data_IF_726040632844
#
_entry.id   IF_726040632844
#
_cell.length_a   1.000
_cell.length_b   1.000
_cell.length_c   1.000
_cell.angle_alpha   90.00
_cell.angle_beta   90.00
_cell.angle_gamma   90.00
#
_symmetry.space_group_name_H-M   'P 1'
#
loop_
_entity.id
_entity.type
_entity.pdbx_description
1 polymer ?
#
# COMPACT_ATOMS: atom_id res chain seq x y z
N UNK A 1 -28.46 2.56 24.15
CA UNK A 1 -27.68 3.39 24.41
C UNK A 1 -25.94 2.85 24.38
N UNK A 2 -25.53 3.03 23.79
CA UNK A 2 -23.79 2.53 23.33
C UNK A 2 -23.44 3.44 24.65
N UNK A 3 -22.62 2.67 25.19
CA UNK A 3 -21.52 3.37 26.36
C UNK A 3 -21.06 4.23 25.21
N UNK A 4 -21.19 5.84 24.55
CA UNK A 4 -19.89 6.58 24.04
C UNK A 4 -19.03 7.03 24.62
N UNK A 5 -17.65 6.44 23.91
CA UNK A 5 -16.39 6.26 24.03
C UNK A 5 -16.26 7.88 24.41
N UNK A 6 -15.31 8.12 25.86
CA UNK A 6 -15.05 9.00 25.77
C UNK A 6 -14.13 9.91 24.55
N UNK A 7 -14.14 10.97 24.27
CA UNK A 7 -13.49 11.81 22.99
C UNK A 7 -12.49 11.82 23.48
N UNK A 8 -10.96 11.61 22.62
CA UNK A 8 -9.27 12.07 22.88
C UNK A 8 -9.64 13.28 22.84
N UNK A 9 -9.49 14.05 22.02
CA UNK A 9 -9.64 15.49 21.98
C UNK A 9 -10.59 16.25 20.94
N UNK A 10 -10.81 17.30 21.82
CA UNK A 10 -12.20 18.31 21.21
C UNK A 10 -11.38 19.26 21.02
N UNK A 11 -11.54 19.81 19.35
CA UNK A 11 -11.43 21.27 19.31
C UNK A 11 -12.98 21.87 18.99
N UNK A 12 -13.14 23.00 19.82
CA UNK A 12 -14.46 23.90 19.78
C UNK A 12 -14.51 24.84 19.39
N UNK A 13 -15.32 25.50 18.74
CA UNK A 13 -15.21 26.91 18.31
C UNK A 13 -16.62 27.52 19.47
N UNK A 14 -16.49 28.46 19.58
CA UNK A 14 -17.46 29.69 20.98
C UNK A 14 -17.21 31.21 19.80
N UNK A 15 -18.27 31.87 19.51
CA UNK A 15 -17.95 33.20 20.26
C UNK A 15 -19.19 33.66 21.26
N UNK A 16 -20.43 33.13 21.03
CA UNK A 16 -21.58 33.75 22.16
C UNK A 16 -22.28 32.40 23.24
N UNK A 17 -22.69 31.18 22.21
CA UNK A 17 -23.70 30.34 22.69
C UNK A 17 -23.21 29.22 24.08
N UNK A 18 -22.91 29.84 25.33
CA UNK A 18 -22.22 29.47 26.15
C UNK A 18 -23.15 28.02 26.52
N UNK A 19 -24.37 27.67 26.47
CA UNK A 19 -25.04 26.48 26.90
C UNK A 19 -24.67 25.35 25.52
N UNK A 20 -24.81 25.49 24.48
CA UNK A 20 -24.72 24.64 23.40
C UNK A 20 -22.91 24.50 23.53
N UNK A 21 -21.89 25.36 24.12
CA UNK A 21 -20.64 24.65 24.67
C UNK A 21 -20.41 23.50 25.64
N UNK A 22 -21.37 24.30 26.39
CA UNK A 22 -21.36 23.24 27.72
C UNK A 22 -22.17 21.15 27.45
N UNK A 23 -23.44 22.13 26.63
CA UNK A 23 -23.54 20.68 26.02
C UNK A 23 -22.78 19.85 25.43
N UNK A 24 -22.36 20.27 24.12
CA UNK A 24 -21.46 19.69 23.15
C UNK A 24 -20.11 19.13 24.37
N UNK A 25 -18.91 20.01 24.78
CA UNK A 25 -18.53 19.18 26.29
C UNK A 25 -18.56 17.99 26.90
N UNK A 26 -19.91 18.26 27.43
CA UNK A 26 -20.31 17.30 28.59
C UNK A 26 -20.53 15.64 28.33
N UNK A 27 -21.02 16.16 26.38
CA UNK A 27 -21.66 15.11 25.33
C UNK A 27 -20.54 13.75 24.93
N UNK A 28 -19.38 14.81 24.48
CA UNK A 28 -18.50 14.00 24.32
C UNK A 28 -17.14 13.76 25.64
N UNK A 29 -17.46 14.42 26.47
CA UNK A 29 -16.47 13.93 27.68
C UNK A 29 -15.37 13.73 27.17
N UNK A 30 -14.67 15.35 26.61
CA UNK A 30 -13.05 15.00 26.21
C UNK A 30 -11.99 14.53 27.36
N UNK A 31 -10.71 14.32 26.78
CA UNK A 31 -9.57 14.07 27.87
C UNK A 31 -8.85 15.11 27.32
N UNK A 32 -8.67 15.64 26.41
CA UNK A 32 -8.40 17.24 25.84
C UNK A 32 -8.88 18.09 25.01
N UNK A 33 -9.27 19.28 26.02
CA UNK A 33 -10.37 20.38 24.77
C UNK A 33 -9.18 21.26 24.49
N UNK A 34 -9.30 21.85 23.86
CA UNK A 34 -9.25 23.27 22.89
C UNK A 34 -10.24 24.15 22.55
N UNK A 35 -10.14 25.30 23.24
CA UNK A 35 -11.30 26.23 23.10
C UNK A 35 -10.84 26.74 21.49
N UNK A 36 -11.36 27.21 20.32
CA UNK A 36 -11.13 28.02 19.32
C UNK A 36 -11.93 29.18 19.24
N UNK A 37 -11.29 30.46 19.75
CA UNK A 37 -12.45 31.76 20.01
C UNK A 37 -11.64 32.85 19.62
N UNK A 38 -12.83 34.27 19.38
CA UNK A 38 -11.88 35.53 19.77
C UNK A 38 -11.61 35.67 21.22
N UNK A 39 -10.85 36.63 21.18
CA UNK A 39 -10.70 37.49 22.58
C UNK A 39 -11.60 37.82 23.37
N UNK A 40 -13.04 38.26 22.30
CA UNK A 40 -13.51 38.77 23.36
C UNK A 40 -14.70 37.67 23.85
N UNK A 41 -14.30 36.07 23.73
CA UNK A 41 -15.52 35.13 24.10
C UNK A 41 -14.56 34.41 25.42
N UNK A 42 -13.46 34.83 25.68
CA UNK A 42 -12.84 34.02 26.77
C UNK A 42 -13.28 34.49 28.02
N UNK A 43 -13.93 35.19 28.48
CA UNK A 43 -14.45 35.80 29.54
C UNK A 43 -15.45 35.18 29.77
N UNK A 44 -16.78 34.93 28.50
CA UNK A 44 -17.86 34.24 28.74
C UNK A 44 -17.74 32.60 28.99
N UNK A 45 -16.24 32.16 28.27
CA UNK A 45 -15.73 30.71 28.65
C UNK A 45 -15.26 30.14 29.93
N UNK A 46 -14.53 31.44 30.48
CA UNK A 46 -14.44 31.29 31.98
C UNK A 46 -15.81 31.57 32.79
N UNK A 47 -16.28 32.33 32.73
CA UNK A 47 -17.57 32.49 33.64
C UNK A 47 -18.79 31.15 33.43
N UNK A 48 -19.08 31.00 32.33
CA UNK A 48 -20.35 30.67 31.95
C UNK A 48 -19.97 29.16 31.43
N UNK A 49 -19.18 28.90 30.97
CA UNK A 49 -18.80 27.32 30.58
C UNK A 49 -17.97 26.54 31.25
N UNK A 50 -16.96 26.95 31.40
CA UNK A 50 -16.02 26.01 32.70
C UNK A 50 -16.52 25.65 33.91
N UNK A 51 -17.13 26.28 34.75
CA UNK A 51 -18.27 25.88 35.96
C UNK A 51 -19.05 24.81 35.49
N UNK A 52 -20.03 24.95 34.41
CA UNK A 52 -20.71 24.02 34.13
C UNK A 52 -20.21 22.32 33.53
N UNK A 53 -18.74 22.58 33.36
CA UNK A 53 -18.22 21.35 32.55
C UNK A 53 -18.46 20.01 33.53
N UNK A 54 -18.90 19.07 33.68
CA UNK A 54 -19.44 17.84 34.38
C UNK A 54 -18.17 17.25 34.62
N UNK A 55 -17.08 16.62 33.94
CA UNK A 55 -16.07 16.15 34.28
C UNK A 55 -14.99 17.09 33.13
N UNK A 56 -13.97 17.66 33.88
CA UNK A 56 -12.79 18.00 33.70
C UNK A 56 -12.02 17.73 33.09
N UNK A 57 -11.56 17.78 31.35
CA UNK A 57 -10.40 17.41 30.79
C UNK A 57 -8.84 17.29 31.64
N UNK A 58 -8.55 16.13 30.96
CA UNK A 58 -6.83 16.45 31.91
C UNK A 58 -5.82 17.12 31.18
N UNK A 59 -6.21 17.85 29.68
CA UNK A 59 -5.39 18.88 29.38
C UNK A 59 -6.45 19.89 28.80
N UNK A 60 -6.33 20.97 28.73
CA UNK A 60 -6.94 22.00 27.91
C UNK A 60 -6.17 23.48 27.14
N UNK A 61 -6.60 23.77 26.33
CA UNK A 61 -5.82 24.69 25.84
C UNK A 61 -7.03 25.57 25.03
N UNK A 62 -6.06 26.85 24.38
CA UNK A 62 -6.63 28.25 23.81
C UNK A 62 -5.89 28.57 22.65
N UNK A 63 -6.71 28.30 21.34
CA UNK A 63 -6.18 29.00 20.17
C UNK A 63 -7.07 30.71 20.16
N UNK A 64 -6.57 31.39 19.95
CA UNK A 64 -7.42 32.78 19.70
C UNK A 64 -7.27 32.91 18.30
N UNK A 65 -8.45 33.20 18.19
CA UNK A 65 -8.30 33.84 16.44
C UNK A 65 -8.32 35.26 17.01
N UNK A 66 -7.69 36.00 15.65
CA UNK A 66 -7.40 37.31 15.89
C UNK A 66 -8.87 38.06 15.53
N UNK A 67 -10.02 37.81 13.95
CA UNK A 67 -11.10 37.84 13.95
C UNK A 67 -11.51 36.38 13.57
N UNK A 68 -12.55 36.71 14.04
CA UNK A 68 -13.58 35.25 13.83
C UNK A 68 -14.75 35.15 12.53
N UNK A 69 -14.43 36.60 11.66
CA UNK A 69 -15.28 36.84 10.53
C UNK A 69 -14.14 36.45 9.59
N UNK A 70 -12.99 36.79 9.43
CA UNK A 70 -11.84 36.65 8.54
C UNK A 70 -11.17 35.22 8.30
N UNK A 71 -11.34 34.68 7.66
CA UNK A 71 -10.65 33.20 7.28
C UNK A 71 -9.24 33.08 7.33
N UNK A 72 -8.47 34.04 6.39
CA UNK A 72 -7.39 33.86 6.81
C UNK A 72 -6.54 34.04 8.19
N UNK A 73 -6.90 35.14 8.82
CA UNK A 73 -6.47 35.03 10.49
C UNK A 73 -6.87 33.87 11.21
N UNK A 74 -8.09 33.50 10.86
CA UNK A 74 -8.56 32.24 11.74
C UNK A 74 -7.82 30.68 11.44
N UNK A 75 -7.38 30.97 9.67
CA UNK A 75 -6.60 29.58 9.45
C UNK A 75 -5.42 29.71 10.05
N UNK A 76 -4.14 31.14 9.96
CA UNK A 76 -3.23 30.87 10.07
C UNK A 76 -2.94 30.66 11.60
N UNK A 77 -3.79 31.41 12.51
CA UNK A 77 -3.50 30.85 13.50
C UNK A 77 -3.86 29.17 14.09
N UNK A 78 -4.46 28.62 13.55
CA UNK A 78 -5.16 26.95 13.45
C UNK A 78 -3.82 26.14 12.76
N UNK A 79 -3.48 26.57 11.86
CA UNK A 79 -2.40 25.69 10.96
C UNK A 79 -1.26 26.10 11.59
N UNK A 80 -1.13 27.00 12.49
CA UNK A 80 0.45 27.42 13.14
C UNK A 80 0.67 26.52 14.38
N UNK A 81 -0.83 26.35 15.15
CA UNK A 81 -1.01 26.25 16.46
C UNK A 81 -1.20 24.51 16.51
N UNK A 82 -2.44 24.46 15.57
CA UNK A 82 -2.48 23.17 16.46
C UNK A 82 -2.18 21.50 15.54
N UNK A 83 -0.91 21.93 14.89
CA UNK A 83 -0.20 20.43 14.55
C UNK A 83 0.49 20.71 16.12
N UNK A 84 1.27 21.19 16.81
CA UNK A 84 2.33 21.23 17.88
C UNK A 84 1.21 20.52 19.27
N UNK A 85 -0.32 21.74 19.44
CA UNK A 85 -0.43 21.34 20.05
C UNK A 85 -1.21 19.43 20.55
N UNK A 86 -1.37 18.78 18.91
CA UNK A 86 -1.78 17.58 18.77
C UNK A 86 -0.74 16.55 19.35
N UNK A 87 0.41 17.29 18.69
CA UNK A 87 2.19 16.66 18.97
C UNK A 87 2.10 16.55 20.82
N UNK A 88 1.57 17.43 21.65
CA UNK A 88 1.68 17.72 22.74
C UNK A 88 0.64 16.60 23.29
N UNK A 89 -0.22 16.88 22.61
CA UNK A 89 -1.19 15.79 23.36
C UNK A 89 -0.91 14.63 22.64
N UNK A 90 -0.33 14.05 22.41
CA UNK A 90 -0.27 12.89 21.92
C UNK A 90 -1.36 12.06 20.84
N UNK A 91 -2.19 12.71 20.34
CA UNK A 91 -3.41 13.10 19.55
C UNK A 91 -2.83 12.55 18.29
N UNK A 92 -3.75 11.00 17.75
CA UNK A 92 -3.27 10.39 16.41
C UNK A 92 -4.26 10.34 15.08
N UNK A 93 -4.17 10.13 14.16
CA UNK A 93 -5.04 10.39 13.10
C UNK A 93 -6.35 9.84 14.01
N UNK A 94 -7.31 10.65 13.07
CA UNK A 94 -8.48 9.74 13.45
C UNK A 94 -9.13 9.89 15.14
N UNK A 95 -8.54 11.06 15.77
CA UNK A 95 -9.09 10.86 17.06
C UNK A 95 -9.38 12.18 17.78
N UNK A 96 -9.15 13.50 16.94
CA UNK A 96 -9.70 14.68 16.73
C UNK A 96 -11.62 15.00 16.47
N UNK A 97 -11.87 15.48 17.61
CA UNK A 97 -13.09 15.86 17.37
C UNK A 97 -12.87 17.48 17.00
N UNK A 98 -13.90 17.59 16.00
CA UNK A 98 -14.13 19.23 15.40
C UNK A 98 -15.68 19.36 15.82
N UNK A 99 -15.65 20.47 16.93
CA UNK A 99 -17.05 21.12 17.00
C UNK A 99 -17.17 22.49 16.61
N UNK A 100 -18.26 22.27 15.57
CA UNK A 100 -18.84 23.41 15.09
C UNK A 100 -19.61 24.42 15.08
N UNK A 101 -20.43 24.23 16.54
CA UNK A 101 -21.29 24.61 16.76
C UNK A 101 -21.22 26.59 16.69
N UNK A 102 -20.21 26.75 17.66
CA UNK A 102 -20.39 28.44 18.02
C UNK A 102 -18.92 28.85 16.89
N UNK A 103 -18.89 28.46 16.07
CA UNK A 103 -18.23 28.59 14.53
C UNK A 103 -18.81 29.86 13.73
N UNK A 104 -18.33 30.97 13.97
CA UNK A 104 -18.58 31.75 12.27
C UNK A 104 -18.14 30.91 11.00
N UNK A 105 -18.69 31.10 9.67
CA UNK A 105 -18.36 30.21 8.63
C UNK A 105 -16.57 30.93 8.22
N UNK A 106 -16.11 31.52 8.88
CA UNK A 106 -14.95 31.49 8.74
C UNK A 106 -14.01 30.89 9.41
N UNK A 107 -14.38 30.59 10.76
CA UNK A 107 -13.95 30.03 11.57
C UNK A 107 -14.17 28.41 11.63
N UNK A 108 -15.21 27.90 11.06
CA UNK A 108 -15.67 26.45 10.34
C UNK A 108 -14.51 26.12 9.31
N UNK A 109 -14.48 27.04 8.49
CA UNK A 109 -13.62 26.95 7.32
C UNK A 109 -12.02 26.40 7.57
N UNK A 110 -11.85 27.33 8.86
CA UNK A 110 -10.32 26.87 9.40
C UNK A 110 -9.93 26.20 10.14
N UNK A 111 -10.99 25.82 10.95
CA UNK A 111 -11.22 24.42 11.87
C UNK A 111 -11.21 23.11 10.87
N UNK A 112 -12.08 23.32 10.03
CA UNK A 112 -11.80 21.89 8.41
C UNK A 112 -10.93 21.52 8.04
N UNK A 113 -10.43 22.62 7.30
CA UNK A 113 -9.23 23.06 6.64
C UNK A 113 -7.88 22.13 7.56
N UNK A 114 -7.62 22.91 8.79
CA UNK A 114 -6.75 22.49 9.88
C UNK A 114 -6.49 21.45 10.09
N UNK A 115 -7.86 20.71 10.38
CA UNK A 115 -8.15 19.79 11.63
C UNK A 115 -8.36 18.81 10.78
N UNK A 116 -8.89 18.53 9.30
CA UNK A 116 -9.04 17.10 8.64
C UNK A 116 -8.56 15.87 9.21
N UNK A 117 -7.01 16.10 8.79
CA UNK A 117 -5.74 14.90 8.71
C UNK A 117 -5.83 14.26 9.98
N UNK A 118 -6.42 14.79 11.23
CA UNK A 118 -6.48 14.32 12.39
C UNK A 118 -8.13 13.86 12.66
N UNK A 119 -8.58 14.42 12.15
CA UNK A 119 -10.51 14.50 12.47
C UNK A 119 -11.06 12.68 12.91
N UNK A 120 -11.63 12.60 13.36
CA UNK A 120 -12.58 11.15 13.71
C UNK A 120 -13.59 11.63 13.18
N UNK A 121 -14.35 12.74 13.31
CA UNK A 121 -15.80 13.58 13.28
C UNK A 121 -15.92 14.67 13.17
N UNK A 122 -16.64 15.40 12.58
CA UNK A 122 -17.07 17.20 12.63
C UNK A 122 -18.84 17.26 13.54
N UNK A 123 -19.13 17.87 14.24
CA UNK A 123 -20.31 18.23 15.24
C UNK A 123 -20.51 18.85 14.99
N UNK A 124 -21.36 19.17 15.30
CA UNK A 124 -23.08 20.97 15.24
C UNK A 124 -23.89 20.35 15.94
N UNK A 125 -24.87 21.76 17.16
CA UNK A 125 -25.59 21.67 16.77
C UNK A 125 -26.17 22.51 16.48
N UNK A 126 -27.36 22.15 15.21
CA UNK A 126 -28.15 22.57 13.63
C UNK A 126 -29.28 22.96 14.43
N UNK A 127 -30.51 23.98 13.85
CA UNK A 127 -31.41 24.87 14.13
C UNK A 127 -32.37 23.46 13.70
N UNK A 128 -34.04 23.54 14.07
CA UNK A 128 -34.43 22.21 13.48
C UNK A 128 -35.21 22.49 12.28
N UNK A 129 -35.51 21.40 11.38
CA UNK A 129 -35.64 21.81 10.09
C UNK A 129 -34.32 22.47 8.65
N UNK A 130 -33.31 22.51 9.55
CA UNK A 130 -32.38 22.65 8.49
C UNK A 130 -32.01 21.68 7.60
N UNK A 131 -32.50 20.67 7.86
CA UNK A 131 -31.87 19.31 7.41
C UNK A 131 -33.13 18.14 6.70
N UNK A 132 -32.79 17.07 6.35
CA UNK A 132 -34.27 15.65 6.30
C UNK A 132 -34.37 15.56 7.29
N UNK A 133 -35.93 15.16 7.89
CA UNK A 133 -36.03 14.84 9.22
C UNK A 133 -35.05 13.36 9.63
N UNK A 134 -34.79 12.62 9.03
CA UNK A 134 -33.69 11.31 9.49
C UNK A 134 -32.43 11.90 9.59
N UNK A 135 -31.63 13.01 9.88
CA UNK A 135 -30.33 13.57 10.24
C UNK A 135 -30.37 13.98 11.10
N UNK A 136 -29.84 13.85 12.64
CA UNK A 136 -29.82 14.08 13.89
C UNK A 136 -30.73 13.99 15.02
N UNK A 137 -30.22 13.95 15.95
CA UNK A 137 -30.43 14.03 17.32
C UNK A 137 -31.48 14.81 17.85
N UNK A 138 -32.59 14.82 18.10
CA UNK A 138 -33.05 16.04 18.91
C UNK A 138 -32.98 16.61 20.24
N UNK A 139 -32.67 17.53 20.50
CA UNK A 139 -32.09 17.80 22.10
C UNK A 139 -32.62 19.33 22.37
N UNK A 140 -32.86 19.12 23.59
CA UNK A 140 -33.16 20.75 24.56
C UNK A 140 -31.93 21.14 24.96
N UNK A 141 -32.25 22.40 24.95
CA UNK A 141 -31.06 23.26 25.76
C UNK A 141 -31.54 24.55 25.55
N UNK A 142 -31.37 24.70 27.15
CA UNK A 142 -31.81 25.92 27.87
C UNK A 142 -33.38 26.20 26.97
N UNK A 143 -34.02 25.15 27.02
CA UNK A 143 -35.30 25.45 26.59
C UNK A 143 -35.45 25.61 24.93
N UNK A 144 -34.62 25.56 24.14
CA UNK A 144 -34.97 25.55 22.67
C UNK A 144 -34.39 24.29 21.52
N UNK A 145 -35.31 23.93 20.94
CA UNK A 145 -34.87 22.06 20.61
C UNK A 145 -33.92 22.76 19.72
N UNK A 146 -32.45 22.04 19.50
CA UNK A 146 -31.87 21.75 19.01
C UNK A 146 -31.32 20.40 18.14
N UNK A 147 -30.67 20.46 16.35
CA UNK A 147 -30.58 19.07 16.14
C UNK A 147 -28.86 18.74 16.60
N UNK A 148 -28.62 17.22 16.98
CA UNK A 148 -27.31 17.24 17.47
C UNK A 148 -26.96 16.78 15.87
N UNK A 149 -25.85 17.21 15.22
CA UNK A 149 -25.72 16.55 13.74
C UNK A 149 -23.99 16.44 14.02
N UNK A 150 -23.22 15.27 13.47
CA UNK A 150 -22.66 14.28 13.46
C UNK A 150 -22.31 13.50 11.93
N UNK A 151 -20.95 13.46 11.31
CA UNK A 151 -20.15 13.29 10.47
C UNK A 151 -18.37 12.94 10.21
N UNK A 152 -18.44 11.92 9.38
CA UNK A 152 -17.16 11.38 9.52
C UNK A 152 -16.83 12.44 8.35
N UNK A 153 -15.73 12.94 7.35
CA UNK A 153 -15.59 13.87 6.62
C UNK A 153 -14.55 12.87 5.66
N UNK A 154 -14.07 11.56 6.30
CA UNK A 154 -13.18 10.98 5.62
C UNK A 154 -13.94 10.17 5.31
N UNK A 155 -15.48 9.38 5.92
CA UNK A 155 -16.19 8.89 4.65
C UNK A 155 -16.55 9.23 3.67
N UNK A 156 -17.04 10.69 3.01
CA UNK A 156 -16.26 10.98 1.39
C UNK A 156 -15.36 11.45 1.09
N UNK A 157 -14.11 12.07 1.65
CA UNK A 157 -12.85 12.18 1.27
C UNK A 157 -12.07 10.70 1.03
N UNK A 158 -11.70 9.98 1.70
CA UNK A 158 -11.49 8.27 1.47
C UNK A 158 -11.84 8.06 -0.25
N UNK A 159 -12.70 8.13 -0.28
CA UNK A 159 -12.70 7.93 -2.10
C UNK A 159 -11.48 8.46 -2.89
N UNK A 160 -11.67 9.69 -2.83
CA UNK A 160 -10.03 10.26 -3.60
C UNK A 160 -8.87 9.88 -3.24
N UNK A 161 -8.80 9.66 -1.91
CA UNK A 161 -7.56 9.19 -1.36
C UNK A 161 -7.39 8.00 -1.67
N UNK A 162 -8.27 6.91 -1.88
CA UNK A 162 -7.98 5.47 -2.50
C UNK A 162 -7.74 5.46 -3.70
N UNK A 163 -8.05 6.41 -4.65
CA UNK A 163 -7.33 6.47 -6.15
C UNK A 163 -6.22 6.62 -6.42
N UNK A 164 -5.86 7.68 -5.24
CA UNK A 164 -4.21 8.00 -5.29
C UNK A 164 -3.37 6.78 -4.41
N UNK A 165 -3.64 5.83 -4.07
CA UNK A 165 -3.45 4.82 -3.09
C UNK A 165 -3.41 3.42 -4.47
N UNK A 166 -4.14 3.10 -5.27
CA UNK A 166 -4.78 3.10 -5.73
C UNK A 166 -3.49 3.07 -7.25
N UNK A 167 -3.58 4.58 -7.68
CA UNK A 167 -1.96 4.91 -8.53
C UNK A 167 -0.85 4.59 -8.13
N UNK A 168 -0.66 4.99 -6.97
CA UNK A 168 0.44 4.26 -5.95
C UNK A 168 1.08 2.56 -6.62
N UNK A 169 0.01 1.90 -6.29
CA UNK A 169 0.15 0.66 -6.16
C UNK A 169 0.71 0.20 -7.80
N UNK A 170 -0.06 0.81 -8.75
CA UNK A 170 -0.37 0.32 -10.14
C UNK A 170 1.27 1.10 -10.55
N UNK A 171 2.14 1.89 -9.76
CA UNK A 171 2.78 2.33 -10.23
C UNK A 171 4.25 1.69 -9.42
N UNK A 172 3.99 0.67 -8.82
CA UNK A 172 4.82 -0.38 -8.58
C UNK A 172 5.32 0.15 -6.84
N UNK A 173 4.94 1.43 -6.19
CA UNK A 173 5.18 1.67 -4.65
C UNK A 173 4.20 1.48 -3.78
N UNK A 174 4.44 0.20 -3.84
CA UNK A 174 3.37 -0.71 -3.08
C UNK A 174 3.64 -0.39 -1.73
N UNK A 175 4.73 -0.29 -1.15
CA UNK A 175 4.66 0.48 0.26
C UNK A 175 4.33 1.94 0.73
N UNK A 176 4.18 2.80 -0.47
CA UNK A 176 3.45 3.63 -0.36
C UNK A 176 2.06 3.65 -0.21
N UNK A 177 1.50 2.98 -1.36
CA UNK A 177 0.26 2.70 -1.50
C UNK A 177 -0.24 1.71 -0.07
N UNK A 178 0.02 0.87 0.73
CA UNK A 178 -0.33 0.28 1.62
C UNK A 178 -0.39 1.35 3.21
N UNK A 179 0.86 2.03 2.72
CA UNK A 179 0.98 3.49 3.79
C UNK A 179 -0.24 4.18 4.16
N UNK A 180 -0.48 4.58 2.76
CA UNK A 180 -1.62 5.97 2.60
C UNK A 180 -2.79 5.17 2.65
N UNK A 181 -3.15 3.28 2.74
CA UNK A 181 -4.59 2.83 2.88
C UNK A 181 -4.50 2.69 4.29
N UNK A 182 -3.48 2.60 5.14
CA UNK A 182 -3.53 2.47 6.64
C UNK A 182 -3.96 4.14 7.05
N UNK A 183 -3.50 4.98 6.62
CA UNK A 183 -3.73 6.28 7.22
C UNK A 183 -5.19 6.45 7.05
N UNK A 184 -5.52 5.89 5.84
CA UNK A 184 -7.30 6.17 5.63
C UNK A 184 -7.85 4.87 6.59
N UNK A 185 -7.00 4.31 6.80
CA UNK A 185 -7.89 3.29 7.92
C UNK A 185 -7.99 3.89 9.69
N UNK A 186 -7.44 4.95 9.77
CA UNK A 186 -7.08 5.29 10.39
C UNK A 186 -8.32 6.30 10.90
N UNK A 187 -8.72 6.85 10.05
CA UNK A 187 -9.40 7.82 10.00
C UNK A 187 -10.99 7.77 9.11
N UNK A 188 -11.22 6.99 9.02
CA UNK A 188 -12.81 6.58 8.05
C UNK A 188 -13.22 5.74 9.53
N UNK A 189 -14.76 6.15 8.90
CA UNK A 189 -15.71 5.41 10.19
C UNK A 189 -15.30 3.78 10.19
N UNK A 190 -15.90 3.31 11.56
CA UNK A 190 -15.59 1.89 12.00
C UNK A 190 -16.16 0.96 10.63
N UNK A 191 -17.19 0.94 9.84
CA UNK A 191 -17.86 -0.07 8.89
C UNK A 191 -16.80 -0.10 7.77
N UNK A 192 -16.16 0.94 7.57
CA UNK A 192 -15.15 1.03 6.26
C UNK A 192 -13.72 0.84 6.73
N UNK A 193 -12.93 0.76 7.79
CA UNK A 193 -11.56 0.07 8.25
C UNK A 193 -11.44 -1.27 7.74
N UNK A 194 -12.05 -2.18 7.88
CA UNK A 194 -11.66 -3.08 7.08
C UNK A 194 -11.11 -3.63 5.39
N UNK A 195 -12.04 -2.58 5.13
CA UNK A 195 -11.93 -2.56 3.43
C UNK A 195 -10.21 -1.81 3.01
N UNK A 196 -10.40 -0.80 4.02
CA UNK A 196 -8.80 -0.40 3.90
C UNK A 196 -7.57 -1.07 4.57
N UNK A 197 -7.93 -1.57 5.54
CA UNK A 197 -7.16 -2.55 6.04
C UNK A 197 -6.61 -3.50 4.79
N UNK A 198 -7.95 -4.08 4.50
CA UNK A 198 -7.62 -5.30 3.30
C UNK A 198 -6.82 -5.12 2.10
N UNK A 199 -6.55 -3.25 1.71
CA UNK A 199 -5.94 -3.14 0.42
C UNK A 199 -5.01 -2.67 1.00
N UNK A 200 -4.41 -2.40 2.10
CA UNK A 200 -3.07 -1.95 2.84
C UNK A 200 -2.02 -3.43 2.78
N UNK A 201 -3.06 -4.63 3.41
CA UNK A 201 -2.61 -5.88 3.32
C UNK A 201 -2.18 -6.39 1.67
N UNK A 202 -3.14 -5.90 0.98
CA UNK A 202 -3.17 -6.30 -0.34
C UNK A 202 -1.53 -5.44 -1.49
N UNK A 203 -1.96 -4.41 -1.12
CA UNK A 203 -0.65 -3.48 -1.05
C UNK A 203 1.26 -4.02 -0.91
N UNK A 204 0.41 -4.46 0.64
CA UNK A 204 2.40 -5.40 0.95
C UNK A 204 2.32 -6.36 0.18
N UNK A 205 1.15 -7.14 0.52
CA UNK A 205 1.25 -8.56 0.09
C UNK A 205 2.01 -8.47 -1.67
N UNK A 206 1.87 -7.48 -2.42
CA UNK A 206 2.30 -7.70 -3.20
C UNK A 206 3.94 -7.43 -3.74
N UNK A 207 3.86 -6.50 -2.88
CA UNK A 207 5.48 -5.42 -2.41
C UNK A 207 5.98 -6.67 -1.64
N UNK A 208 5.80 -7.78 -0.78
CA UNK A 208 6.81 -8.76 -0.91
C UNK A 208 7.16 -10.02 -1.32
N UNK A 209 5.94 -10.25 -2.31
CA UNK A 209 6.13 -11.14 -3.55
C UNK A 209 7.58 -10.30 -5.12
N UNK A 210 7.50 -8.83 -5.02
CA UNK A 210 8.30 -8.28 -5.85
C UNK A 210 9.64 -7.99 -5.46
N UNK A 211 9.46 -8.65 -3.83
CA UNK A 211 10.96 -8.87 -3.38
C UNK A 211 11.17 -10.51 -2.97
N UNK A 212 10.38 -11.57 -3.77
CA UNK A 212 10.53 -12.65 -3.34
C UNK A 212 10.23 -13.26 -2.18
N UNK A 213 9.78 -12.54 -1.46
CA UNK A 213 9.68 -13.15 -0.06
C UNK A 213 7.90 -13.80 0.02
N UNK A 214 7.96 -15.05 -1.08
CA UNK A 214 6.53 -15.52 -1.52
C UNK A 214 5.29 -16.22 -0.46
N UNK A 215 6.26 -16.76 1.03
CA UNK A 215 5.84 -17.28 2.08
C UNK A 215 4.70 -15.98 2.62
N UNK A 216 5.19 -14.65 2.85
CA UNK A 216 4.56 -13.90 3.58
C UNK A 216 3.74 -12.91 2.66
N UNK A 217 3.95 -13.07 1.37
CA UNK A 217 3.30 -12.41 0.50
C UNK A 217 2.00 -13.06 0.27
N UNK A 218 1.89 -14.36 0.11
CA UNK A 218 0.84 -15.98 0.31
C UNK A 218 -0.33 -15.25 1.48
N UNK A 219 0.58 -15.61 2.59
CA UNK A 219 -0.34 -15.31 3.93
C UNK A 219 -1.02 -13.86 3.74
N UNK A 220 -0.56 -12.82 2.90
CA UNK A 220 -1.40 -11.69 2.70
C UNK A 220 -2.18 -11.41 2.28
N UNK A 221 -1.93 -12.01 0.90
CA UNK A 221 -3.10 -12.32 -0.25
C UNK A 221 -4.15 -12.78 0.14
N UNK A 222 -4.23 -14.11 0.81
CA UNK A 222 -4.73 -14.93 1.15
C UNK A 222 -5.65 -14.08 2.24
N UNK A 223 -5.29 -13.48 3.60
CA UNK A 223 -6.23 -12.71 4.57
C UNK A 223 -6.77 -11.50 3.79
N UNK A 224 -6.23 -11.00 3.02
CA UNK A 224 -7.07 -9.55 2.12
C UNK A 224 -7.83 -10.01 1.36
N UNK A 225 -7.76 -10.59 0.46
CA UNK A 225 -8.90 -11.87 -0.21
C UNK A 225 -10.57 -11.95 0.65
N UNK A 226 -9.82 -12.44 1.92
CA UNK A 226 -11.32 -12.96 2.33
C UNK A 226 -11.93 -11.21 2.88
N UNK A 227 -11.10 -10.53 3.44
CA UNK A 227 -11.62 -9.07 4.04
C UNK A 227 -12.41 -8.51 2.50
N UNK A 228 -11.84 -8.38 1.45
CA UNK A 228 -12.65 -7.82 -0.02
C UNK A 228 -13.39 -8.66 -0.38
N UNK A 229 -13.64 -9.91 -0.32
CA UNK A 229 -14.84 -10.53 -1.00
C UNK A 229 -15.62 -10.19 0.09
N UNK A 230 -15.58 -9.95 1.75
CA UNK A 230 -16.83 -9.66 2.21
C UNK A 230 -17.18 -7.97 2.22
N UNK A 231 -16.43 -7.02 1.89
CA UNK A 231 -16.49 -5.92 1.24
C UNK A 231 -17.21 -5.69 -0.04
N UNK A 232 -17.18 -6.88 -1.07
CA UNK A 232 -18.01 -6.63 -2.17
C UNK A 232 -19.77 -6.50 -1.63
N UNK A 233 -20.11 -7.44 -0.64
CA UNK A 233 -21.37 -7.74 0.66
C UNK A 233 -21.96 -6.60 0.72
N UNK A 234 -20.84 -5.69 1.53
CA UNK A 234 -21.45 -4.81 2.43
C UNK A 234 -20.34 -3.19 2.04
N UNK A 235 -20.98 -3.32 0.59
CA UNK A 235 -21.03 -1.57 0.24
C UNK A 235 -19.30 -0.93 0.00
N UNK A 236 -18.35 -1.55 0.04
CA UNK A 236 -17.43 -1.60 -0.66
C UNK A 236 -17.57 -1.40 -2.26
N UNK A 237 -16.24 -0.61 -3.06
CA UNK A 237 -16.12 -0.29 -4.33
C UNK A 237 -16.77 -1.54 -5.25
N UNK A 238 -18.03 -1.11 -5.86
CA UNK A 238 -17.95 -2.15 -7.29
C UNK A 238 -17.18 -2.44 -8.34
N UNK A 239 -16.04 -2.09 -8.28
CA UNK A 239 -14.94 -2.21 -9.12
C UNK A 239 -14.24 -2.87 -8.32
N UNK A 240 -14.25 -3.49 -7.52
CA UNK A 240 -13.58 -4.92 -6.60
C UNK A 240 -13.53 -5.82 -6.89
N UNK A 241 -15.13 -5.81 -7.67
CA UNK A 241 -15.93 -7.22 -8.63
C UNK A 241 -14.48 -7.61 -9.81
N UNK A 242 -13.88 -6.39 -10.61
CA UNK A 242 -13.07 -6.42 -11.48
C UNK A 242 -11.82 -6.78 -11.63
N UNK A 243 -11.08 -6.35 -10.04
CA UNK A 243 -9.89 -6.96 -10.02
C UNK A 243 -9.71 -8.69 -8.80
N UNK A 244 -10.61 -8.55 -7.91
CA UNK A 244 -10.65 -9.99 -7.20
C UNK A 244 -10.57 -11.38 -7.98
N UNK A 245 -11.23 -11.35 -9.29
CA UNK A 245 -10.52 -12.85 -10.05
C UNK A 245 -8.85 -12.80 -10.05
N UNK A 246 -8.23 -11.62 -10.42
CA UNK A 246 -6.95 -11.74 -10.86
C UNK A 246 -5.89 -11.82 -8.55
N UNK A 247 -6.81 -11.40 -8.21
CA UNK A 247 -5.69 -11.34 -7.09
C UNK A 247 -5.71 -12.81 -6.59
N UNK A 248 -7.19 -13.51 -6.99
CA UNK A 248 -7.68 -14.86 -6.34
C UNK A 248 -6.20 -15.76 -7.36
N UNK A 249 -6.20 -15.65 -8.20
CA UNK A 249 -5.20 -16.44 -9.47
C UNK A 249 -4.08 -16.28 -8.96
N UNK A 250 -3.44 -15.15 -8.64
CA UNK A 250 -2.05 -14.54 -7.95
C UNK A 250 -1.86 -15.65 -6.62
N UNK A 251 -3.05 -15.22 -5.84
CA UNK A 251 -2.99 -16.32 -4.77
C UNK A 251 -3.42 -17.92 -4.53
N UNK A 252 -3.69 -18.18 -5.81
CA UNK A 252 -3.74 -19.33 -5.97
C UNK A 252 -2.18 -20.21 -6.92
N UNK A 253 -1.56 -19.27 -7.16
CA UNK A 253 -0.03 -19.48 -7.78
C UNK A 253 1.00 -19.37 -7.04
N UNK A 254 0.86 -17.89 -5.59
CA UNK A 254 1.57 -18.28 -4.91
C UNK A 254 1.60 -19.50 -3.72
N UNK A 255 0.47 -20.14 -3.53
CA UNK A 255 -0.58 -20.99 -2.98
C UNK A 255 0.75 -22.71 -3.38
N UNK A 256 0.69 -22.99 -4.45
CA UNK A 256 1.40 -23.71 -5.55
C UNK A 256 2.79 -23.72 -5.17
N UNK A 257 2.98 -22.59 -5.25
CA UNK A 257 4.50 -22.43 -5.27
C UNK A 257 5.31 -22.33 -3.88
N UNK A 258 4.68 -21.64 -2.62
CA UNK A 258 4.96 -22.19 -1.43
C UNK A 258 4.88 -23.59 -0.82
N UNK A 259 4.09 -24.10 -1.04
CA UNK A 259 3.68 -25.75 -1.01
C UNK A 259 4.25 -26.68 -1.92
N UNK A 260 5.29 -26.19 -2.86
CA UNK A 260 5.77 -27.11 -3.51
C UNK A 260 7.19 -27.43 -2.67
N UNK A 261 7.00 -28.99 -2.50
CA UNK A 261 8.27 -29.18 -1.50
C UNK A 261 9.42 -29.06 -2.38
N UNK A 262 9.80 -29.11 -3.82
CA UNK A 262 10.55 -29.42 -4.60
C UNK A 262 11.57 -28.49 -4.12
N UNK A 263 13.01 -28.66 -4.56
CA UNK A 263 13.99 -27.83 -4.18
C UNK A 263 14.03 -26.87 -5.45
N UNK A 264 13.65 -27.14 -6.79
CA UNK A 264 13.87 -26.23 -7.78
C UNK A 264 12.49 -26.32 -8.68
N UNK A 265 11.63 -25.09 -8.48
CA UNK A 265 10.24 -25.23 -8.65
C UNK A 265 9.92 -24.28 -9.85
N UNK A 266 9.36 -24.87 -10.83
CA UNK A 266 9.03 -24.25 -11.74
C UNK A 266 8.11 -22.92 -11.56
N UNK A 267 7.46 -22.46 -11.21
CA UNK A 267 6.86 -21.29 -10.64
C UNK A 267 7.43 -20.55 -10.52
N UNK A 268 9.11 -20.25 -9.65
CA UNK A 268 9.87 -19.21 -9.71
C UNK A 268 10.83 -19.10 -11.06
N UNK A 269 11.05 -19.80 -11.77
CA UNK A 269 11.11 -19.42 -13.65
C UNK A 269 10.19 -18.74 -13.97
N UNK A 270 8.78 -19.10 -14.09
CA UNK A 270 7.57 -18.23 -14.67
C UNK A 270 7.58 -16.63 -13.73
N UNK A 271 8.17 -16.82 -12.21
CA UNK A 271 7.75 -14.96 -11.75
C UNK A 271 9.50 -14.97 -11.99
N UNK A 272 10.04 -15.04 -12.12
CA UNK A 272 11.36 -14.19 -12.84
C UNK A 272 11.03 -13.62 -13.89
N UNK A 273 10.44 -14.76 -15.05
CA UNK A 273 10.51 -13.97 -16.40
C UNK A 273 9.38 -12.76 -16.45
N UNK A 274 8.36 -13.11 -15.38
CA UNK A 274 7.50 -12.08 -15.07
C UNK A 274 7.61 -11.25 -14.34
N UNK A 275 8.59 -10.58 -13.50
CA UNK A 275 9.49 -10.11 -12.88
C UNK A 275 9.99 -9.18 -13.87
N UNK A 276 10.68 -9.77 -14.70
CA UNK A 276 11.67 -9.11 -15.67
C UNK A 276 10.67 -8.42 -16.88
N UNK A 277 9.54 -8.62 -17.27
CA UNK A 277 8.48 -8.00 -17.96
C UNK A 277 7.86 -6.92 -17.15
N UNK A 278 7.62 -6.77 -15.56
CA UNK A 278 6.88 -5.58 -14.79
C UNK A 278 8.09 -4.46 -14.77
N UNK A 279 9.39 -4.69 -14.52
CA UNK A 279 10.69 -4.01 -14.22
C UNK A 279 10.35 -2.74 -15.50
N UNK A 280 10.39 -3.37 -16.46
CA UNK A 280 10.02 -2.85 -18.14
C UNK A 280 8.64 -1.99 -18.23
N UNK A 281 7.73 -2.75 -17.87
CA UNK A 281 6.38 -1.72 -17.99
C UNK A 281 5.96 -1.33 -16.69
N UNK A 282 6.36 -0.98 -15.96
CA UNK A 282 6.16 -0.42 -14.25
C UNK A 282 6.75 0.39 -14.30
N UNK A 283 7.98 -0.48 -13.77
CA UNK A 283 8.99 0.81 -13.53
C UNK A 283 10.38 1.88 -14.46
N UNK A 284 9.80 1.01 -15.89
CA UNK A 284 10.62 1.52 -16.91
C UNK A 284 12.35 0.99 -16.67
N UNK A 285 12.36 0.23 -16.06
CA UNK A 285 13.92 0.43 -15.63
C UNK A 285 15.10 -0.87 -16.46
N UNK A 286 15.09 -1.00 -17.51
CA UNK A 286 15.47 -2.06 -18.35
C UNK A 286 17.13 -2.68 -18.19
N UNK A 287 17.67 -1.73 -17.56
CA UNK A 287 18.63 -2.66 -16.40
C UNK A 287 18.81 -3.56 -15.31
N UNK A 288 17.58 -3.37 -14.82
CA UNK A 288 17.07 -4.52 -13.66
C UNK A 288 16.05 -5.50 -14.03
N UNK A 289 15.13 -5.02 -15.60
CA UNK A 289 14.88 -6.26 -15.93
C UNK A 289 15.64 -7.31 -16.83
N UNK A 290 17.21 -6.76 -17.46
CA UNK A 290 17.69 -7.57 -18.16
C UNK A 290 18.14 -8.22 -17.00
N UNK A 291 18.79 -8.31 -15.91
CA UNK A 291 19.35 -8.93 -14.92
C UNK A 291 18.14 -10.18 -14.42
N UNK A 292 17.42 -9.52 -14.29
CA UNK A 292 16.06 -10.56 -14.03
C UNK A 292 15.98 -11.76 -15.14
N UNK A 293 15.69 -11.27 -16.68
CA UNK A 293 15.07 -11.99 -17.66
C UNK A 293 16.81 -12.82 -17.30
N UNK A 294 18.23 -12.63 -17.06
CA UNK A 294 18.92 -13.38 -17.13
C UNK A 294 18.88 -14.88 -16.39
N UNK A 295 18.44 -14.08 -14.83
CA UNK A 295 18.33 -14.74 -13.74
C UNK A 295 17.11 -15.56 -14.44
N UNK A 296 16.00 -15.61 -15.03
CA UNK A 296 14.67 -16.01 -15.57
C UNK A 296 15.41 -17.42 -16.70
N UNK A 297 16.35 -16.74 -17.83
CA UNK A 297 16.80 -17.70 -18.84
C UNK A 297 17.13 -18.96 -18.18
N UNK A 298 18.40 -18.35 -17.05
CA UNK A 298 18.80 -19.43 -16.18
C UNK A 298 18.21 -20.22 -15.43
N UNK A 299 16.84 -20.15 -14.62
CA UNK A 299 16.46 -20.70 -13.77
C UNK A 299 15.30 -22.04 -14.94
N UNK A 300 15.44 -21.53 -16.02
CA UNK A 300 14.59 -22.39 -16.81
C UNK A 300 15.98 -23.57 -17.30
N UNK A 301 17.31 -23.12 -17.51
CA UNK A 301 17.26 -24.75 -17.57
C UNK A 301 17.87 -25.24 -16.63
N UNK A 302 18.21 -24.46 -15.28
CA UNK A 302 18.54 -25.22 -14.09
C UNK A 302 16.98 -26.17 -14.04
N UNK A 303 16.02 -25.79 -14.19
CA UNK A 303 14.63 -26.30 -13.81
C UNK A 303 15.19 -27.74 -15.05
N UNK A 304 15.13 -27.58 -16.09
CA UNK A 304 15.23 -28.78 -17.33
C UNK A 304 16.33 -29.76 -16.68
N UNK A 305 17.53 -29.36 -16.30
CA UNK A 305 18.48 -30.29 -16.18
C UNK A 305 18.02 -31.00 -14.77
N UNK A 306 17.72 -30.20 -13.46
CA UNK A 306 16.96 -30.50 -12.49
C UNK A 306 15.73 -31.78 -12.83
N UNK A 307 14.68 -31.35 -13.34
CA UNK A 307 13.52 -32.36 -13.19
C UNK A 307 14.27 -33.73 -14.02
N UNK A 308 14.33 -33.27 -15.49
CA UNK A 308 14.65 -34.73 -16.33
C UNK A 308 16.08 -35.24 -16.08
N UNK A 309 17.05 -34.59 -15.65
CA UNK A 309 18.48 -35.16 -15.48
C UNK A 309 19.24 -35.05 -14.26
N UNK A 310 18.12 -34.83 -12.90
CA UNK A 310 18.82 -35.08 -11.48
C UNK A 310 20.10 -34.07 -11.76
N UNK A 311 19.94 -33.49 -12.58
CA UNK A 311 21.43 -32.59 -11.81
C UNK A 311 20.77 -31.09 -11.54
N UNK A 312 22.01 -30.83 -10.05
CA UNK A 312 22.13 -29.91 -9.93
C UNK A 312 22.91 -29.01 -9.91
N UNK A 313 22.57 -28.09 -10.94
CA UNK A 313 23.66 -26.82 -11.14
C UNK A 313 24.64 -26.24 -10.45
N UNK A 314 24.26 -26.42 -9.60
CA UNK A 314 24.63 -25.43 -8.19
C UNK A 314 26.16 -26.66 -7.41
N UNK A 315 25.87 -27.74 -7.92
CA UNK A 315 26.43 -29.09 -7.21
C UNK A 315 26.40 -30.36 -8.12
N UNK A 316 27.11 -29.91 -9.15
CA UNK A 316 27.41 -30.92 -10.46
C UNK A 316 28.02 -31.83 -10.03
N UNK A 317 27.97 -33.21 -10.33
CA UNK A 317 28.98 -33.87 -10.55
C UNK A 317 29.47 -34.37 -11.86
N UNK A 318 30.86 -34.27 -12.10
CA UNK A 318 31.09 -34.31 -13.74
C UNK A 318 31.03 -35.16 -14.65
N UNK A 319 30.38 -36.17 -13.51
CA UNK A 319 30.21 -37.68 -14.55
C UNK A 319 28.94 -37.73 -14.80
N UNK A 320 27.98 -36.90 -14.32
CA UNK A 320 26.63 -36.31 -14.51
C UNK A 320 26.50 -35.83 -16.15
N UNK A 321 27.40 -34.98 -16.91
CA UNK A 321 27.91 -34.26 -17.67
C UNK A 321 28.16 -34.91 -19.06
N UNK A 322 27.84 -34.52 -20.06
CA UNK A 322 28.12 -35.01 -21.44
C UNK A 322 29.74 -34.74 -21.31
N UNK A 323 30.64 -35.81 -22.25
CA UNK A 323 32.13 -35.70 -22.02
C UNK A 323 32.82 -34.84 -22.13
N UNK A 324 31.86 -34.23 -23.42
CA UNK A 324 32.58 -32.31 -23.89
C UNK A 324 33.12 -31.67 -22.95
N UNK A 325 32.11 -31.75 -21.21
CA UNK A 325 32.11 -30.69 -20.61
C UNK A 325 32.94 -31.44 -19.54
N UNK A 326 33.36 -32.44 -19.19
CA UNK A 326 33.40 -33.27 -17.89
C UNK A 326 35.16 -32.57 -17.50
N UNK A 327 35.97 -32.26 -18.24
CA UNK A 327 37.22 -31.34 -18.28
C UNK A 327 37.25 -30.44 -17.82
N UNK A 328 36.26 -29.80 -18.31
CA UNK A 328 36.05 -27.88 -18.32
C UNK A 328 35.29 -27.98 -16.91
N UNK A 329 34.25 -28.91 -16.50
CA UNK A 329 33.86 -29.15 -15.09
C UNK A 329 34.85 -29.10 -14.25
N UNK A 330 35.62 -30.24 -13.83
CA UNK A 330 36.85 -29.98 -13.01
C UNK A 330 37.83 -29.49 -12.97
N UNK A 331 38.28 -28.60 -13.96
CA UNK A 331 39.29 -27.17 -14.17
C UNK A 331 39.04 -26.01 -13.77
N UNK A 332 37.39 -25.62 -13.99
CA UNK A 332 36.77 -23.97 -14.42
C UNK A 332 35.56 -23.82 -13.30
N UNK A 333 34.75 -25.24 -12.45
CA UNK A 333 33.40 -24.89 -12.20
C UNK A 333 33.28 -25.43 -11.12
N UNK A 334 34.95 -25.52 -10.32
CA UNK A 334 34.91 -25.22 -8.67
C UNK A 334 34.64 -23.94 -8.02
N UNK A 335 33.49 -24.03 -7.32
CA UNK A 335 33.49 -22.64 -6.35
C UNK A 335 34.49 -22.53 -5.14
N UNK A 336 35.14 -21.59 -5.11
CA UNK A 336 36.56 -21.58 -3.98
C UNK A 336 35.49 -21.05 -2.65
N UNK A 337 34.60 -20.56 -2.36
CA UNK A 337 33.54 -20.74 -1.73
C UNK A 337 32.76 -22.15 -0.64
N UNK A 338 31.89 -22.39 -1.35
CA UNK A 338 32.11 -23.89 -0.86
C UNK A 338 32.24 -25.09 -1.26
N UNK A 339 32.99 -24.89 -2.17
CA UNK A 339 34.21 -25.92 -2.78
C UNK A 339 32.76 -26.82 -3.41
N UNK A 340 31.82 -26.69 -4.09
CA UNK A 340 31.29 -27.60 -5.17
C UNK A 340 31.39 -27.24 -6.72
N UNK A 341 31.15 -27.46 -7.66
CA UNK A 341 31.00 -27.24 -8.85
C UNK A 341 29.71 -26.65 -9.69
N UNK A 342 29.79 -25.41 -9.42
CA UNK A 342 28.84 -24.38 -10.25
C UNK A 342 28.96 -24.20 -11.88
N UNK A 343 27.81 -24.93 -12.71
CA UNK A 343 27.79 -24.61 -13.76
C UNK A 343 26.94 -23.22 -13.84
N UNK A 344 27.68 -22.49 -14.62
CA UNK A 344 27.61 -21.31 -15.35
C UNK A 344 26.75 -21.27 -15.98
N UNK A 345 25.43 -20.33 -16.82
CA UNK A 345 24.79 -19.67 -17.64
C UNK A 345 24.38 -20.74 -18.93
N UNK A 346 25.95 -20.61 -19.65
CA UNK A 346 26.23 -21.14 -21.04
C UNK A 346 26.46 -22.74 -21.05
N UNK A 347 27.39 -23.17 -19.82
CA UNK A 347 27.32 -24.94 -19.52
C UNK A 347 26.30 -25.33 -19.52
N UNK A 348 25.08 -24.20 -18.57
CA UNK A 348 23.97 -25.59 -18.47
C UNK A 348 23.14 -25.79 -19.55
N UNK A 349 23.30 -24.68 -20.44
CA UNK A 349 22.62 -24.90 -21.74
C UNK A 349 23.35 -25.43 -22.71
N UNK A 350 24.45 -25.94 -22.34
CA UNK A 350 25.49 -26.94 -23.24
C UNK A 350 25.29 -28.28 -22.96
N UNK A 351 25.03 -28.41 -21.52
CA UNK A 351 24.89 -29.71 -21.32
C UNK A 351 23.78 -30.67 -21.53
N UNK A 352 22.48 -29.57 -21.09
CA UNK A 352 21.36 -29.84 -22.03
C UNK A 352 20.89 -30.44 -23.50
N UNK A 353 22.10 -29.40 -24.14
CA UNK A 353 21.94 -29.77 -26.11
C UNK A 353 23.01 -31.57 -25.80
N UNK A 354 23.72 -31.47 -24.68
CA UNK A 354 24.76 -32.38 -25.05
C UNK A 354 23.98 -33.91 -24.88
N UNK A 355 22.66 -33.77 -23.84
CA UNK A 355 21.90 -34.70 -22.95
C UNK A 355 20.93 -34.78 -24.20
N UNK A 356 20.62 -34.02 -24.95
CA UNK A 356 19.63 -34.37 -26.56
C UNK A 356 18.49 -33.68 -26.21
N UNK A 357 18.21 -32.37 -25.26
CA UNK A 357 17.19 -31.75 -24.67
C UNK A 357 17.14 -31.00 -25.54
N UNK A 358 15.84 -30.16 -25.83
CA UNK A 358 14.89 -29.70 -26.83
C UNK A 358 15.74 -28.19 -26.49
N UNK A 359 15.42 -27.82 -25.37
CA UNK A 359 15.58 -26.32 -24.68
C UNK A 359 16.98 -26.51 -25.12
N UNK A 360 18.66 -27.09 -25.16
CA UNK A 360 19.46 -27.06 -24.99
C UNK A 360 20.04 -26.63 -26.31
N UNK A 361 19.04 -28.12 -27.89
CA UNK A 361 19.14 -27.81 -28.88
C UNK A 361 18.65 -26.30 -30.24
N UNK A 362 17.96 -25.87 -28.77
CA UNK A 362 16.89 -24.60 -29.27
C UNK A 362 17.97 -23.42 -29.22
N UNK A 363 18.67 -23.52 -27.58
CA UNK A 363 20.02 -22.64 -27.21
C UNK A 363 20.70 -22.41 -28.41
N UNK A 364 21.65 -23.37 -28.74
CA UNK A 364 22.63 -23.66 -29.74
C UNK A 364 21.89 -22.76 -30.99
N UNK A 365 20.81 -23.48 -31.74
CA UNK A 365 20.23 -22.55 -32.89
C UNK A 365 20.25 -21.19 -32.95
N UNK A 366 19.75 -20.47 -31.34
CA UNK A 366 19.59 -19.25 -31.31
C UNK A 366 20.56 -18.56 -31.15
N UNK A 367 21.88 -18.79 -30.99
CA UNK A 367 23.15 -18.59 -29.84
C UNK A 367 23.63 -17.41 -31.03
N UNK A 368 23.23 -17.40 -31.97
CA UNK A 368 24.70 -16.25 -33.35
C UNK A 368 23.34 -15.22 -33.07
N UNK A 369 21.87 -15.11 -32.39
CA UNK A 369 21.04 -14.07 -32.27
C UNK A 369 21.27 -13.77 -30.84
N UNK A 370 21.21 -14.60 -29.68
CA UNK A 370 21.83 -14.15 -28.10
C UNK A 370 22.83 -13.95 -28.16
N UNK A 371 23.92 -14.03 -28.43
CA UNK A 371 25.50 -13.57 -28.50
C UNK A 371 25.42 -11.59 -28.53
N UNK A 372 24.98 -11.74 -29.10
CA UNK A 372 25.20 -9.79 -28.87
C UNK A 372 24.46 -9.13 -28.06
N UNK A 373 23.30 -9.82 -28.07
CA UNK A 373 22.41 -9.71 -26.44
C UNK A 373 23.32 -10.00 -25.47
N UNK A 374 23.52 -10.84 -25.20
CA UNK A 374 24.11 -11.27 -24.19
C UNK A 374 25.77 -10.41 -23.80
N UNK A 375 26.27 -9.94 -24.98
CA UNK A 375 27.85 -8.98 -24.96
C UNK A 375 27.31 -8.10 -24.23
N UNK A 376 25.82 -7.13 -24.97
CA UNK A 376 25.15 -5.77 -24.22
C UNK A 376 24.95 -5.78 -22.63
N UNK A 377 24.14 -7.10 -22.44
CA UNK A 377 24.06 -7.15 -20.79
C UNK A 377 24.85 -7.32 -20.45
N UNK A 378 26.21 -7.83 -20.77
CA UNK A 378 27.22 -7.75 -20.29
C UNK A 378 28.10 -6.72 -19.56
N UNK A 379 27.92 -5.59 -21.01
CA UNK A 379 28.83 -4.40 -21.13
C UNK A 379 27.78 -3.70 -20.13
N UNK A 380 26.67 -3.97 -19.68
CA UNK A 380 25.60 -3.32 -18.93
C UNK A 380 26.25 -2.53 -17.92
N UNK A 381 25.63 -1.52 -17.13
CA UNK A 381 25.77 -1.03 -15.85
C UNK A 381 25.09 -1.87 -14.74
N UNK A 382 24.60 -2.42 -14.69
CA UNK A 382 24.11 -3.79 -13.98
C UNK A 382 24.68 -4.57 -14.28
N UNK A 383 25.36 -5.23 -15.27
CA UNK A 383 26.20 -6.17 -15.24
C UNK A 383 27.47 -5.93 -15.24
N UNK A 384 28.59 -6.21 -16.24
CA UNK A 384 30.08 -5.71 -15.52
C UNK A 384 30.13 -4.47 -16.41
N UNK A 385 29.88 -3.94 -17.16
CA UNK A 385 30.40 -2.39 -18.07
C UNK A 385 29.98 -1.46 -17.31
N UNK A 386 29.47 -0.34 -18.50
CA UNK A 386 29.27 1.17 -18.41
C UNK A 386 28.35 1.67 -19.25
N UNK A 387 27.86 0.83 -19.55
CA UNK A 387 27.29 1.45 -21.17
C UNK A 387 25.38 1.51 -20.26
N UNK A 388 24.62 2.13 -20.57
CA UNK A 388 23.18 1.70 -20.09
C UNK A 388 22.61 0.66 -20.88
N UNK A 389 21.91 -0.25 -20.72
CA UNK A 389 21.18 -0.73 -21.84
C UNK A 389 19.68 -0.38 -22.08
N UNK A 390 19.32 -0.20 -23.83
CA UNK A 390 18.52 0.19 -23.81
C UNK A 390 17.05 -0.76 -24.13
N UNK A 391 16.04 0.02 -24.15
CA UNK A 391 14.73 -1.12 -23.68
C UNK A 391 14.77 -2.01 -24.84
N UNK A 392 14.73 -1.61 -26.44
CA UNK A 392 14.71 -2.43 -27.51
C UNK A 392 15.74 -3.45 -27.23
N UNK A 393 16.79 -3.39 -26.89
CA UNK A 393 17.62 -4.59 -27.03
C UNK A 393 17.23 -5.58 -25.40
N UNK A 394 16.37 -5.04 -24.58
CA UNK A 394 15.42 -5.61 -23.59
C UNK A 394 14.84 -7.03 -24.22
N UNK A 395 13.97 -5.97 -24.79
CA UNK A 395 12.27 -6.61 -25.75
C UNK A 395 12.93 -7.98 -27.01
N UNK A 396 14.46 -7.29 -27.59
CA UNK A 396 14.98 -8.54 -28.18
C UNK A 396 15.35 -9.77 -27.49
N UNK A 397 16.09 -9.71 -26.32
CA UNK A 397 16.11 -10.84 -25.29
C UNK A 397 15.30 -11.34 -24.73
N UNK A 398 13.90 -10.41 -24.33
CA UNK A 398 12.87 -11.27 -23.81
C UNK A 398 12.18 -11.59 -25.16
N UNK A 399 12.12 -11.55 -26.08
CA UNK A 399 11.64 -12.60 -27.18
C UNK A 399 12.20 -14.06 -27.58
N UNK A 400 13.25 -13.46 -27.69
CA UNK A 400 14.27 -14.84 -27.76
C UNK A 400 14.58 -15.89 -26.61
N UNK A 401 14.24 -15.07 -25.56
CA UNK A 401 13.99 -15.92 -24.12
C UNK A 401 12.61 -17.07 -24.18
N UNK A 402 11.31 -16.30 -24.32
CA UNK A 402 9.61 -16.35 -24.17
C UNK A 402 9.86 -17.60 -25.66
N UNK A 403 10.52 -17.43 -26.44
CA UNK A 403 10.28 -18.17 -27.78
C UNK A 403 11.54 -19.58 -27.30
N UNK A 404 12.73 -19.87 -26.61
CA UNK A 404 12.96 -20.58 -25.78
C UNK A 404 12.62 -21.42 -24.66
N UNK A 405 11.90 -21.14 -23.87
CA UNK A 405 11.57 -21.46 -22.44
C UNK A 405 9.91 -22.04 -23.02
N UNK A 406 9.39 -21.44 -24.21
CA UNK A 406 7.90 -22.14 -24.97
C UNK A 406 7.14 -21.68 -23.95
N UNK A 407 7.60 -20.59 -22.84
CA UNK A 407 6.03 -20.17 -22.05
C UNK A 407 5.23 -19.14 -22.54
N UNK A 408 4.21 -18.98 -22.40
CA UNK A 408 3.24 -17.99 -23.45
C UNK A 408 2.87 -16.79 -22.09
N UNK A 409 3.24 -15.61 -22.51
CA UNK A 409 3.12 -14.77 -22.03
C UNK A 409 1.94 -14.55 -20.76
N UNK A 410 0.70 -15.18 -21.57
CA UNK A 410 -0.66 -14.90 -20.85
C UNK A 410 -0.57 -16.00 -19.61
N UNK A 411 0.35 -17.25 -19.49
CA UNK A 411 -0.08 -17.73 -18.47
C UNK A 411 1.28 -17.25 -17.33
N UNK A 412 2.04 -16.40 -17.66
CA UNK A 412 2.78 -15.95 -16.49
C UNK A 412 1.66 -15.07 -15.38
N UNK A 413 2.29 -14.72 -14.21
CA UNK A 413 1.07 -14.10 -12.94
C UNK A 413 1.44 -12.57 -13.40
N UNK A 414 0.46 -11.79 -13.51
CA UNK A 414 -0.03 -10.61 -14.17
C UNK A 414 -0.35 -9.75 -12.44
N UNK A 415 0.13 -8.20 -12.28
CA UNK A 415 -0.24 -7.79 -11.33
C UNK A 415 -1.33 -7.04 -11.75
N UNK A 416 -2.81 -6.67 -10.57
CA UNK A 416 -4.11 -6.49 -11.00
C UNK A 416 -3.00 -4.52 -11.15
N UNK A 417 -4.19 -4.15 -11.93
CA UNK A 417 -4.70 -2.67 -12.09
C UNK A 417 -5.66 -2.58 -11.14
N UNK A 418 -5.23 -1.64 -10.36
CA UNK A 418 -6.45 -1.07 -9.14
C UNK A 418 -7.07 0.15 -9.64
N UNK A 419 -8.56 -0.13 -9.91
CA UNK A 419 -9.21 1.23 -10.60
C UNK A 419 -10.60 0.99 -9.24
N UNK A 420 -10.50 1.15 -8.08
CA UNK A 420 -11.14 1.49 -6.63
C UNK A 420 -11.51 2.66 -6.06
#
# INVERSE_FOLDING_TARGET
>A
MGVETSTKALLIAMTDDAPAAVYSINRLNPECLCFFVPESAKGLVETEVQPQIAQMPRRWDWVVTPDAQRFPASYQVLARSLPDLLRAWEVQAGELVLDLTGATPAMAAAMVLSGMAASSRVVALGCPGAGPPSEGESVSIDGRERIWLQGNPWDEAAAQARQEGCDLFNRGSFGAAAALFRQIESRVSGGRKPLYHALADLAEGYGLWERFHYRQAWDKLKTSLKALDMALVWGGPPSLKAVLPLVKQNAGFLEKLVLDPQEVKEAVACDLLAHARRRVDVDHHPEAATVALLRALEAFAQLRLFKQYKIKTWDVQPEQLPEALRERCRTSFLDDVDGKYKMPLQAQFRALAGLGDQMGQAYLAQWPAMKPLLDVASRAVLGHGFEPIKPERFQQLYDVVVKLTGVADSSLPQFPNLRL
#
